data_IF_682516789783
#
_entry.id   IF_682516789783
#
_cell.length_a   1.000
_cell.length_b   1.000
_cell.length_c   1.000
_cell.angle_alpha   90.00
_cell.angle_beta   90.00
_cell.angle_gamma   90.00
#
_symmetry.space_group_name_H-M   'P 1'
#
loop_
_entity.id
_entity.type
_entity.pdbx_description
1 polymer ?
#
# COMPACT_ATOMS: atom_id res chain seq x y z
N UNK A 1 -16.65 -37.71 19.46
CA UNK A 1 -16.07 -37.51 17.74
C UNK A 1 -17.26 -36.63 17.14
N UNK A 2 -18.36 -36.45 17.31
CA UNK A 2 -19.56 -35.26 16.67
C UNK A 2 -18.44 -34.09 17.14
N UNK A 3 -17.86 -33.53 17.84
CA UNK A 3 -17.44 -32.24 18.27
C UNK A 3 -15.90 -31.77 17.58
N UNK A 4 -15.04 -33.19 17.10
CA UNK A 4 -13.66 -33.13 16.62
C UNK A 4 -13.87 -33.02 14.84
N UNK A 5 -14.96 -33.27 14.81
CA UNK A 5 -15.89 -33.41 13.15
C UNK A 5 -16.19 -32.07 12.99
N UNK A 6 -16.76 -31.40 14.01
CA UNK A 6 -17.70 -30.01 13.26
C UNK A 6 -16.30 -28.90 13.54
N UNK A 7 -14.94 -29.01 14.66
CA UNK A 7 -13.76 -28.39 14.58
C UNK A 7 -13.08 -28.71 13.59
N UNK A 8 -12.82 -29.83 12.68
CA UNK A 8 -12.59 -29.97 11.34
C UNK A 8 -13.26 -29.41 10.38
N UNK A 9 -14.39 -29.36 10.44
CA UNK A 9 -15.44 -29.14 9.03
C UNK A 9 -14.99 -27.40 9.39
N UNK A 10 -15.02 -26.93 10.20
CA UNK A 10 -14.80 -25.34 10.66
C UNK A 10 -13.49 -25.13 10.00
N UNK A 11 -12.30 -25.37 9.89
CA UNK A 11 -11.53 -25.63 9.93
C UNK A 11 -11.07 -25.82 8.27
N UNK A 12 -11.93 -26.48 7.83
CA UNK A 12 -12.01 -26.57 6.15
C UNK A 12 -12.93 -25.59 5.31
N UNK A 13 -14.14 -24.72 6.63
CA UNK A 13 -14.35 -23.67 5.91
C UNK A 13 -13.68 -22.38 5.89
N UNK A 14 -12.55 -22.47 6.85
CA UNK A 14 -11.35 -21.65 6.70
C UNK A 14 -10.87 -22.01 5.65
N UNK A 15 -10.55 -22.84 5.08
CA UNK A 15 -9.27 -23.40 4.38
C UNK A 15 -10.04 -22.78 2.61
N UNK A 16 -11.67 -22.93 2.62
CA UNK A 16 -12.13 -22.58 1.68
C UNK A 16 -12.24 -21.07 1.12
N UNK A 17 -11.74 -20.09 1.76
CA UNK A 17 -11.56 -18.87 1.53
C UNK A 17 -10.17 -18.80 0.69
N UNK A 18 -9.62 -19.72 0.62
CA UNK A 18 -8.04 -19.32 -0.18
C UNK A 18 -8.53 -19.12 -2.33
N UNK A 19 -9.87 -19.42 -2.70
CA UNK A 19 -10.46 -18.72 -3.69
C UNK A 19 -11.53 -17.30 -3.77
N UNK A 20 -10.76 -16.59 -2.80
CA UNK A 20 -11.67 -15.25 -2.71
C UNK A 20 -11.30 -14.30 -4.10
N UNK A 21 -12.37 -13.85 -4.55
CA UNK A 21 -12.25 -13.50 -5.73
C UNK A 21 -11.20 -11.98 -5.60
N UNK A 22 -10.75 -11.77 -6.70
CA UNK A 22 -10.12 -10.00 -6.40
C UNK A 22 -11.18 -9.60 -6.37
N UNK A 23 -10.61 -8.43 -5.31
CA UNK A 23 -11.51 -7.78 -4.65
C UNK A 23 -11.19 -6.05 -4.98
N UNK A 24 -9.96 -6.27 -5.99
CA UNK A 24 -9.73 -4.38 -6.43
C UNK A 24 -10.32 -4.96 -8.22
N UNK A 25 -11.33 -4.03 -8.55
CA UNK A 25 -11.41 -3.72 -9.91
C UNK A 25 -11.36 -2.51 -10.56
N UNK A 26 -10.40 -1.97 -11.76
CA UNK A 26 -10.51 -1.01 -12.15
C UNK A 26 -12.23 -0.15 -12.49
N UNK A 27 -12.03 0.92 -11.93
CA UNK A 27 -13.61 1.56 -12.09
C UNK A 27 -14.16 1.97 -10.72
N UNK A 28 -14.42 0.65 -9.98
CA UNK A 28 -14.68 0.24 -8.65
C UNK A 28 -14.20 0.52 -7.37
N UNK A 29 -14.84 0.92 -6.52
CA UNK A 29 -14.42 1.44 -5.20
C UNK A 29 -15.06 0.45 -4.65
N UNK A 30 -14.02 -0.24 -3.54
CA UNK A 30 -13.89 -1.45 -2.66
C UNK A 30 -13.94 -1.20 -1.12
N UNK A 31 -15.04 -1.58 -0.59
CA UNK A 31 -16.16 -1.44 0.44
C UNK A 31 -15.44 -1.87 1.92
N UNK A 32 -14.58 -1.76 3.17
CA UNK A 32 -14.63 -2.09 4.54
C UNK A 32 -15.94 -1.38 5.55
N UNK A 33 -15.56 -1.65 6.31
CA UNK A 33 -15.93 -1.35 6.80
C UNK A 33 -15.71 0.26 7.53
N UNK A 34 -14.87 0.31 7.59
CA UNK A 34 -13.77 1.59 8.40
C UNK A 34 -13.40 2.27 7.35
N UNK A 35 -12.85 1.83 6.20
CA UNK A 35 -12.21 2.41 5.08
C UNK A 35 -12.83 1.80 3.75
N UNK A 36 -13.16 3.03 2.62
CA UNK A 36 -12.68 2.48 0.98
C UNK A 36 -12.11 2.50 0.28
N UNK A 37 -11.52 2.13 -0.90
CA UNK A 37 -10.71 2.63 -1.82
C UNK A 37 -11.19 2.70 -3.08
N UNK A 38 -10.51 3.14 -3.96
CA UNK A 38 -10.77 3.59 -5.07
C UNK A 38 -9.70 2.65 -6.21
N UNK A 39 -10.09 2.19 -7.39
CA UNK A 39 -9.36 1.15 -7.70
C UNK A 39 -9.16 1.42 -9.15
N UNK A 40 -7.97 2.05 -9.18
CA UNK A 40 -7.47 2.85 -10.72
C UNK A 40 -6.42 1.66 -11.51
N UNK A 41 -7.01 1.29 -12.55
CA UNK A 41 -6.10 0.85 -13.69
C UNK A 41 -4.57 1.88 -14.34
N UNK A 42 -3.52 1.42 -13.32
CA UNK A 42 -2.04 2.39 -13.55
C UNK A 42 -1.37 1.46 -14.70
N UNK A 43 -1.48 0.17 -15.61
CA UNK A 43 -1.05 -0.47 -16.37
C UNK A 43 -2.20 -1.98 -16.92
N UNK A 44 -2.72 -1.25 -17.77
CA UNK A 44 -3.80 -2.23 -18.21
C UNK A 44 -3.75 -3.19 -18.37
N UNK A 45 -4.62 -4.27 -17.46
CA UNK A 45 -5.04 -4.96 -16.84
C UNK A 45 -3.63 -6.52 -16.01
N UNK A 46 -2.71 -5.60 -15.93
CA UNK A 46 -1.56 -5.83 -15.01
C UNK A 46 -1.17 -5.17 -13.51
N UNK A 47 -1.69 -4.00 -13.37
CA UNK A 47 -0.93 -2.72 -12.32
C UNK A 47 -2.10 -1.96 -11.67
N UNK A 48 -2.53 -2.34 -10.52
CA UNK A 48 -3.83 -1.36 -9.98
C UNK A 48 -3.43 -1.00 -8.92
N UNK A 49 -4.17 0.74 -8.82
CA UNK A 49 -3.23 1.65 -7.34
C UNK A 49 -4.59 1.42 -6.97
N UNK A 50 -5.05 1.61 -5.81
CA UNK A 50 -5.91 1.53 -4.44
C UNK A 50 -5.85 2.77 -3.63
N UNK A 51 -6.73 3.69 -4.00
CA UNK A 51 -6.50 5.35 -3.39
C UNK A 51 -7.64 5.42 -2.54
N UNK A 52 -7.13 5.70 -0.93
CA UNK A 52 -8.25 5.73 0.42
C UNK A 52 -9.39 6.91 -0.38
N UNK A 53 -10.77 6.75 -0.57
CA UNK A 53 -11.52 7.51 -0.88
C UNK A 53 -11.48 8.87 -0.26
N UNK A 54 -10.79 8.79 0.84
CA UNK A 54 -10.38 10.28 1.73
C UNK A 54 -9.84 10.85 1.48
N UNK A 55 -8.53 10.73 0.68
CA UNK A 55 -7.22 11.14 0.62
C UNK A 55 -8.38 12.36 -0.37
N UNK A 56 -7.29 13.38 -0.23
CA UNK A 56 -7.75 14.34 -1.10
C UNK A 56 -6.69 15.10 -2.47
N UNK A 57 -5.49 14.48 -1.97
CA UNK A 57 -4.57 14.93 -2.87
C UNK A 57 -4.71 13.20 -3.96
N UNK A 58 -5.42 13.82 -5.30
CA UNK A 58 -5.64 12.67 -6.53
C UNK A 58 -4.72 13.43 -7.74
N UNK A 59 -3.61 14.29 -7.12
CA UNK A 59 -2.38 14.41 -8.23
C UNK A 59 -1.49 13.13 -8.68
N UNK A 60 -1.43 13.17 -10.02
CA UNK A 60 0.30 12.39 -10.07
C UNK A 60 1.49 12.85 -9.99
N UNK A 61 1.19 14.56 -10.31
CA UNK A 61 2.66 15.45 -10.59
C UNK A 61 2.46 15.86 -8.75
N UNK A 62 3.91 16.75 -8.38
CA UNK A 62 3.97 17.37 -7.67
C UNK A 62 3.96 19.11 -8.43
N UNK A 63 3.48 19.80 -7.47
CA UNK A 63 3.50 21.13 -7.63
C UNK A 63 3.92 22.30 -6.88
N UNK A 64 4.81 23.29 -7.12
CA UNK A 64 5.26 24.53 -6.01
C UNK A 64 3.90 25.33 -5.48
N UNK A 65 4.22 25.88 -4.49
CA UNK A 65 3.29 26.93 -4.11
C UNK A 65 3.13 28.43 -5.26
N UNK A 66 3.13 28.25 -6.27
CA UNK A 66 3.28 28.85 -7.39
C UNK A 66 2.25 28.49 -8.54
N UNK A 67 2.02 27.21 -7.70
CA UNK A 67 1.15 26.42 -9.51
C UNK A 67 2.08 26.24 -10.11
N UNK A 68 3.29 25.98 -10.30
CA UNK A 68 4.24 25.31 -11.47
C UNK A 68 4.45 23.61 -11.17
N UNK A 69 4.79 23.39 -11.96
CA UNK A 69 5.09 22.06 -11.76
C UNK A 69 6.16 21.51 -11.97
N UNK A 70 6.20 20.60 -10.56
CA UNK A 70 7.66 20.13 -9.93
C UNK A 70 8.46 19.75 -11.11
N UNK A 71 9.58 19.58 -12.29
CA UNK A 71 10.27 18.76 -13.29
C UNK A 71 10.43 17.04 -12.69
N UNK A 72 9.37 16.37 -13.65
CA UNK A 72 9.63 15.11 -13.54
C UNK A 72 11.13 14.39 -13.16
N UNK A 73 12.54 14.85 -13.89
CA UNK A 73 13.09 14.25 -13.23
C UNK A 73 14.46 15.20 -11.49
N UNK A 74 13.13 15.87 -11.44
CA UNK A 74 14.12 16.64 -10.02
C UNK A 74 14.25 15.54 -9.05
N UNK A 75 15.40 15.58 -8.71
CA UNK A 75 15.59 15.15 -7.12
C UNK A 75 15.13 15.51 -6.12
N UNK A 76 14.66 14.98 -5.18
CA UNK A 76 13.97 15.73 -4.09
C UNK A 76 15.68 16.02 -3.29
N UNK A 77 15.53 16.75 -1.94
CA UNK A 77 16.61 17.21 -0.86
C UNK A 77 16.32 16.21 0.02
N UNK A 78 14.91 16.01 0.34
CA UNK A 78 14.58 15.36 1.83
C UNK A 78 15.14 13.92 1.72
N UNK A 79 15.23 13.37 2.72
CA UNK A 79 15.92 12.48 3.63
C UNK A 79 14.96 11.43 3.92
N UNK A 80 15.24 10.26 4.17
CA UNK A 80 14.39 9.34 4.90
C UNK A 80 14.75 9.77 6.40
N UNK A 81 13.85 9.49 7.66
CA UNK A 81 13.30 10.19 9.18
C UNK A 81 13.09 8.70 9.14
N UNK A 82 12.97 7.30 8.88
CA UNK A 82 13.06 6.48 9.46
C UNK A 82 13.26 5.16 8.80
N UNK A 83 13.81 4.06 9.22
CA UNK A 83 14.24 2.66 8.79
C UNK A 83 13.89 1.96 7.99
N UNK A 84 14.29 1.61 6.87
CA UNK A 84 13.53 0.70 6.12
C UNK A 84 13.02 -0.32 6.50
N UNK A 85 14.14 -0.94 7.18
CA UNK A 85 13.71 -2.29 8.13
C UNK A 85 12.40 -2.45 8.73
N UNK A 86 12.05 -1.15 9.31
CA UNK A 86 10.63 -1.08 9.97
C UNK A 86 9.96 -1.01 9.02
N UNK A 87 10.10 -0.47 8.09
CA UNK A 87 8.93 -0.62 6.91
C UNK A 87 8.36 -1.62 6.52
N UNK A 88 9.51 -2.24 6.18
CA UNK A 88 9.41 -3.87 5.74
C UNK A 88 8.88 -4.79 6.64
N UNK A 89 8.57 -4.91 7.76
CA UNK A 89 8.65 -5.82 9.34
C UNK A 89 7.05 -5.02 9.23
N UNK A 90 6.79 -3.50 9.52
CA UNK A 90 5.14 -3.43 9.45
C UNK A 90 4.52 -4.14 8.28
N UNK A 91 4.74 -4.75 7.37
CA UNK A 91 4.42 -5.11 6.02
C UNK A 91 4.20 -6.84 6.59
N UNK A 92 5.41 -7.04 6.99
CA UNK A 92 5.89 -8.55 7.24
C UNK A 92 4.68 -9.03 8.53
N UNK A 93 4.38 -8.39 9.24
CA UNK A 93 3.17 -8.26 10.87
C UNK A 93 2.15 -8.22 10.11
N UNK A 94 1.63 -7.66 8.99
CA UNK A 94 0.18 -7.37 8.46
C UNK A 94 -0.25 -9.06 7.42
N UNK A 95 0.78 -9.86 7.28
CA UNK A 95 0.57 -10.98 6.51
C UNK A 95 0.56 -12.28 7.44
N UNK A 96 -0.16 -13.19 7.78
CA UNK A 96 -0.38 -14.41 8.00
C UNK A 96 1.38 -15.35 7.23
N UNK A 97 1.59 -16.11 7.80
CA UNK A 97 2.56 -17.18 7.63
C UNK A 97 2.73 -17.51 6.13
N UNK A 98 1.71 -17.67 6.08
CA UNK A 98 1.11 -18.45 4.43
C UNK A 98 0.74 -17.61 3.52
N UNK A 99 0.64 -16.38 3.41
CA UNK A 99 0.70 -15.19 2.34
C UNK A 99 1.75 -14.75 2.63
N UNK A 100 2.56 -14.65 3.20
CA UNK A 100 4.46 -14.45 3.57
C UNK A 100 4.93 -15.40 2.58
N UNK A 101 4.96 -16.61 2.81
CA UNK A 101 5.37 -17.54 2.20
C UNK A 101 4.87 -17.66 0.89
N UNK A 102 3.85 -17.67 0.20
CA UNK A 102 3.57 -17.16 -1.15
C UNK A 102 3.61 -16.39 -1.73
N UNK A 103 3.97 -14.73 -1.12
CA UNK A 103 4.63 -13.47 -1.58
C UNK A 103 6.09 -13.44 -1.85
N UNK A 104 7.09 -14.56 -1.04
CA UNK A 104 8.12 -14.71 -1.18
C UNK A 104 8.37 -15.67 -2.39
N UNK A 105 7.58 -15.96 -2.82
CA UNK A 105 7.64 -17.05 -4.46
C UNK A 105 6.96 -16.50 -5.64
N UNK A 106 6.78 -15.32 -5.21
CA UNK A 106 6.24 -14.66 -6.72
C UNK A 106 7.05 -13.20 -6.77
N UNK A 107 7.16 -12.90 -8.70
CA UNK A 107 7.85 -11.54 -8.73
C UNK A 107 6.54 -10.80 -8.43
N UNK A 108 6.93 -9.45 -7.70
CA UNK A 108 6.15 -8.54 -8.13
C UNK A 108 6.74 -7.63 -6.78
N UNK A 109 6.55 -6.77 -6.75
CA UNK A 109 6.30 -5.16 -5.51
C UNK A 109 4.66 -4.92 -4.72
N UNK A 110 5.07 -4.56 -3.54
CA UNK A 110 4.29 -3.49 -2.76
C UNK A 110 4.71 -1.90 -2.85
N UNK A 111 4.20 -0.98 -3.70
CA UNK A 111 4.72 0.22 -4.26
C UNK A 111 3.54 1.01 -3.10
N UNK A 112 4.44 2.33 -2.51
CA UNK A 112 3.43 2.87 -1.26
C UNK A 112 3.84 4.77 -2.09
N UNK A 113 2.40 4.85 -2.61
CA UNK A 113 3.11 6.86 -3.08
C UNK A 113 2.51 7.28 -1.73
N UNK A 114 3.58 8.22 -1.11
CA UNK A 114 3.12 8.66 0.08
C UNK A 114 3.49 10.54 0.02
N UNK A 115 2.52 11.20 0.24
CA UNK A 115 2.07 12.40 0.51
C UNK A 115 2.80 12.86 1.76
N UNK A 116 3.23 13.90 1.92
CA UNK A 116 3.66 14.12 3.16
C UNK A 116 3.59 15.70 3.66
N UNK A 117 3.29 16.09 4.67
CA UNK A 117 3.05 17.39 4.85
C UNK A 117 4.77 18.21 5.27
N UNK A 118 4.64 19.80 5.68
CA UNK A 118 5.72 20.74 5.37
C UNK A 118 6.48 19.86 6.71
N UNK A 119 6.00 18.75 7.56
CA UNK A 119 6.84 18.63 8.85
C UNK A 119 7.52 17.19 8.22
N UNK A 120 6.98 16.70 7.50
CA UNK A 120 7.89 15.59 6.69
C UNK A 120 7.23 14.07 7.34
N UNK A 121 5.61 14.41 7.90
CA UNK A 121 5.08 13.71 8.33
C UNK A 121 4.15 12.60 7.36
N UNK A 122 3.93 11.36 6.98
CA UNK A 122 2.84 11.04 5.80
C UNK A 122 1.59 11.22 5.92
N UNK A 123 0.69 12.13 5.40
CA UNK A 123 -0.81 12.15 5.43
C UNK A 123 -1.44 10.96 4.71
N UNK A 124 -1.20 11.26 3.36
CA UNK A 124 -2.05 10.18 2.93
C UNK A 124 -1.36 8.98 1.90
N UNK A 125 -1.61 7.91 1.57
CA UNK A 125 -1.07 6.50 0.90
C UNK A 125 -1.91 6.01 -0.11
N UNK A 126 -1.16 5.94 -1.27
CA UNK A 126 -1.49 5.12 -2.11
C UNK A 126 -1.05 3.71 -2.36
N UNK A 127 -1.59 2.56 -2.73
CA UNK A 127 -1.23 1.44 -2.64
C UNK A 127 -1.09 0.90 -4.36
N UNK A 128 0.20 0.38 -4.64
CA UNK A 128 0.29 0.16 -6.24
C UNK A 128 1.00 -1.48 -6.04
N UNK A 129 0.14 -2.76 -6.55
CA UNK A 129 0.62 -4.01 -6.76
C UNK A 129 0.08 -4.64 -8.50
N UNK A 130 0.36 -5.41 -8.07
CA UNK A 130 -0.32 -6.16 -9.60
C UNK A 130 -1.66 -6.78 -9.21
N UNK A 131 -2.21 -6.50 -10.39
CA UNK A 131 -3.80 -7.15 -10.17
C UNK A 131 -3.69 -8.87 -9.84
N UNK A 132 -3.07 -9.87 -10.75
CA UNK A 132 -3.08 -10.93 -10.00
C UNK A 132 -2.57 -11.20 -9.02
N UNK A 133 -1.89 -10.30 -7.82
CA UNK A 133 -0.80 -10.51 -6.75
C UNK A 133 -1.76 -11.28 -5.78
N UNK A 134 -1.00 -12.60 -5.41
CA UNK A 134 -2.32 -13.81 -4.93
C UNK A 134 -2.39 -13.33 -3.36
N UNK A 135 -2.14 -12.19 -2.72
CA UNK A 135 -2.19 -12.48 -1.45
C UNK A 135 -2.77 -10.63 -1.11
N UNK A 136 -2.46 -9.23 -2.35
CA UNK A 136 -2.70 -8.14 -2.32
C UNK A 136 -3.87 -8.35 -2.86
N UNK A 137 -4.36 -9.03 -4.07
CA UNK A 137 -5.84 -8.79 -4.97
C UNK A 137 -6.78 -9.19 -3.86
N UNK A 138 -6.86 -9.75 -2.59
CA UNK A 138 -7.48 -10.85 -2.22
C UNK A 138 -7.46 -9.80 -0.34
N UNK A 139 -6.57 -8.73 -0.42
CA UNK A 139 -6.73 -8.60 0.75
C UNK A 139 -7.42 -7.22 1.38
N UNK A 140 -8.62 -8.04 2.35
CA UNK A 140 -9.50 -6.66 2.97
C UNK A 140 -9.23 -5.32 2.84
N UNK A 141 -10.19 -4.40 2.81
CA UNK A 141 -9.98 -2.97 2.76
C UNK A 141 -9.77 -2.52 4.32
N UNK A 142 -10.56 -2.84 5.21
CA UNK A 142 -9.96 -2.96 6.82
C UNK A 142 -8.99 -3.14 7.12
N UNK A 143 -8.19 -4.28 6.23
CA UNK A 143 -7.03 -5.07 6.93
C UNK A 143 -5.90 -4.55 5.95
N UNK A 144 -6.22 -3.25 4.95
CA UNK A 144 -5.45 -2.47 4.06
C UNK A 144 -5.23 -1.14 4.70
N UNK A 145 -6.66 -0.28 5.66
CA UNK A 145 -6.27 -0.01 6.37
C UNK A 145 -5.75 0.75 7.61
N UNK A 146 -5.72 -0.73 8.24
CA UNK A 146 -4.18 -0.94 9.19
C UNK A 146 -3.04 -1.08 9.12
N UNK A 147 -2.69 -1.34 7.73
CA UNK A 147 -1.80 -1.41 7.11
C UNK A 147 -1.40 0.17 6.56
N UNK A 148 -2.21 1.05 6.37
CA UNK A 148 -1.97 2.16 6.01
C UNK A 148 -1.63 3.02 7.10
N UNK A 149 -2.39 3.19 8.46
CA UNK A 149 -2.17 3.28 9.85
C UNK A 149 -0.81 3.16 10.35
N UNK A 150 -0.17 1.90 10.23
CA UNK A 150 1.07 1.68 10.79
C UNK A 150 2.25 1.97 9.92
N UNK A 151 2.06 2.38 8.45
CA UNK A 151 2.95 2.83 7.54
C UNK A 151 2.51 4.41 7.76
N UNK A 152 1.97 4.79 7.97
CA UNK A 152 1.36 6.37 8.32
C UNK A 152 2.64 7.11 9.50
N UNK A 153 2.51 6.08 10.53
CA UNK A 153 3.39 6.37 10.99
C UNK A 153 5.17 5.97 11.25
N UNK A 154 5.05 5.39 9.89
CA UNK A 154 6.78 4.96 9.96
C UNK A 154 7.47 5.82 9.03
N UNK A 155 6.34 5.97 8.42
CA UNK A 155 6.97 6.56 6.73
C UNK A 155 6.99 8.14 7.05
N UNK A 156 8.44 8.74 7.45
CA UNK A 156 8.51 10.01 7.11
C UNK A 156 9.76 10.84 6.75
N UNK A 157 9.71 12.10 6.67
CA UNK A 157 11.13 12.69 5.72
C UNK A 157 11.72 13.90 6.84
N UNK A 158 13.08 13.94 6.36
CA UNK A 158 13.65 15.22 7.06
C UNK A 158 13.55 16.61 5.78
N UNK A 159 12.44 17.07 5.86
CA UNK A 159 12.34 17.82 4.53
C UNK A 159 13.43 19.25 4.73
N UNK A 160 14.05 18.81 3.14
CA UNK A 160 14.76 19.82 3.25
C UNK A 160 14.66 21.26 2.67
N UNK A 161 15.46 22.31 2.66
CA UNK A 161 14.41 23.70 2.20
C UNK A 161 14.18 24.05 0.87
N UNK A 162 14.58 23.33 -0.15
CA UNK A 162 14.33 23.18 -1.31
C UNK A 162 12.98 22.44 -1.62
N UNK A 163 12.99 21.51 -1.02
CA UNK A 163 11.57 20.43 -1.08
C UNK A 163 10.19 21.80 -0.21
N UNK A 164 10.45 22.00 0.59
CA UNK A 164 9.93 23.11 1.58
C UNK A 164 8.34 23.86 0.30
N UNK A 165 9.30 24.41 -0.59
CA UNK A 165 8.55 25.18 -1.84
C UNK A 165 7.38 24.03 -2.68
N UNK A 166 7.85 23.02 -2.12
CA UNK A 166 6.30 22.46 -3.02
C UNK A 166 5.30 21.72 -2.19
N UNK A 167 4.38 22.31 -2.62
CA UNK A 167 3.16 22.17 -2.50
C UNK A 167 2.31 21.02 -1.51
N UNK A 168 2.54 19.92 -2.37
CA UNK A 168 2.16 18.33 -2.66
C UNK A 168 3.52 17.48 -2.74
N UNK A 169 4.07 17.53 -1.68
CA UNK A 169 5.48 16.60 -2.18
C UNK A 169 5.01 15.50 -1.56
N UNK A 170 5.38 14.60 -2.67
CA UNK A 170 5.56 12.94 -2.87
C UNK A 170 6.90 12.34 -2.88
N UNK A 171 6.61 11.01 -2.06
CA UNK A 171 7.51 9.58 -2.38
C UNK A 171 6.79 8.86 -2.85
N UNK A 172 7.57 7.93 -3.07
CA UNK A 172 7.62 6.46 -3.30
C UNK A 172 8.89 5.76 -2.32
N UNK A 173 7.80 4.40 -1.86
CA UNK A 173 8.91 3.69 -1.44
C UNK A 173 8.05 2.19 -1.66
N UNK A 174 9.37 1.09 -2.03
CA UNK A 174 9.01 -0.54 -2.91
C UNK A 174 9.11 -1.45 -1.85
N UNK A 175 8.52 -2.22 -1.80
CA UNK A 175 8.80 -3.68 -0.84
C UNK A 175 8.90 -4.73 -2.25
N UNK A 176 10.06 -5.12 -2.16
CA UNK A 176 10.06 -6.11 -3.56
C UNK A 176 10.31 -7.72 -3.13
N UNK A 177 9.23 -8.21 -3.33
CA UNK A 177 9.14 -9.64 -2.27
C UNK A 177 9.90 -10.48 -2.46
N UNK A 178 10.87 -11.09 -3.44
CA UNK A 178 11.91 -11.90 -3.45
C UNK A 178 13.20 -11.31 -2.37
N UNK A 179 13.62 -10.11 -2.36
CA UNK A 179 14.43 -9.28 -1.85
C UNK A 179 14.30 -9.24 -0.62
N UNK A 180 12.61 -8.39 -0.41
CA UNK A 180 12.85 -8.16 1.20
C UNK A 180 11.79 -8.66 2.38
N UNK A 181 11.12 -9.72 1.50
CA UNK A 181 10.42 -10.44 2.38
C UNK A 181 11.46 -11.54 2.80
N UNK A 182 12.97 -12.19 2.35
CA UNK A 182 13.26 -13.51 2.65
C UNK A 182 13.89 -13.32 3.56
#
# INVERSE_FOLDING_TARGET
MKSLLLLLLLSMLAIVRLDAQELYHPGDTTKGKNASYYCMDVMPNRIIRVRNIQNKDTLSNMYFEDGSMVPLDRWLGSTRNYEYSEFVQAFKDALTLQELNQLKTVRGSLSVNVLVDKAGNALELDFVFRKDNPVLSKFAPDRLFQLETKFKKILKLNISESDRKIKNLKFMVVITFMKDLK
#
